data_IF_524322145584
#
_entry.id   IF_524322145584
#
_cell.length_a   1.000
_cell.length_b   1.000
_cell.length_c   1.000
_cell.angle_alpha   90.00
_cell.angle_beta   90.00
_cell.angle_gamma   90.00
#
_symmetry.space_group_name_H-M   'P 1'
#
loop_
_entity.id
_entity.type
_entity.pdbx_description
1 polymer ?
#
# COMPACT_ATOMS: atom_id res chain seq x y z
N UNK A 1 -3.69 25.67 35.97
CA UNK A 1 -2.06 25.15 35.35
C UNK A 1 -2.89 25.93 33.67
N UNK A 2 -1.77 26.83 33.14
CA UNK A 2 -2.09 26.97 32.28
C UNK A 2 -2.16 25.88 30.79
N UNK A 3 -2.53 26.03 29.61
CA UNK A 3 -2.11 25.28 28.23
C UNK A 3 -1.51 26.14 27.61
N UNK A 4 -0.53 26.16 26.83
CA UNK A 4 -0.47 26.89 25.91
C UNK A 4 -0.31 26.09 24.72
N UNK A 5 -0.55 26.27 23.58
CA UNK A 5 0.03 25.86 21.95
C UNK A 5 0.61 27.00 21.30
N UNK A 6 1.73 26.30 20.70
CA UNK A 6 2.58 27.14 19.69
C UNK A 6 2.98 25.81 18.24
N UNK A 7 2.19 26.65 17.06
CA UNK A 7 2.90 26.37 15.92
C UNK A 7 4.17 26.23 15.61
N UNK A 8 5.13 25.20 15.45
CA UNK A 8 6.29 24.88 15.03
C UNK A 8 6.73 24.56 13.86
N UNK A 9 6.98 25.61 12.76
CA UNK A 9 8.02 25.09 11.35
C UNK A 9 9.27 24.54 11.59
N UNK A 10 9.38 23.12 11.52
CA UNK A 10 10.92 22.65 12.11
C UNK A 10 11.99 23.15 9.88
N UNK A 11 12.73 23.95 10.67
CA UNK A 11 13.80 24.25 9.50
C UNK A 11 14.46 23.21 9.15
N UNK A 12 14.94 22.15 9.63
CA UNK A 12 15.85 21.61 9.63
C UNK A 12 15.52 19.90 9.71
N UNK A 13 15.71 18.75 9.20
CA UNK A 13 14.86 17.60 9.56
C UNK A 13 16.39 16.66 10.58
N UNK A 14 15.59 15.87 11.25
CA UNK A 14 15.92 15.52 12.23
C UNK A 14 15.35 15.89 14.01
N UNK A 15 16.38 15.08 15.38
CA UNK A 15 15.90 14.88 16.05
C UNK A 15 15.86 16.31 16.97
N UNK A 16 14.71 17.49 17.12
CA UNK A 16 14.55 18.53 17.93
C UNK A 16 13.89 18.06 19.48
N UNK A 17 14.45 19.03 20.15
CA UNK A 17 14.34 19.13 21.50
C UNK A 17 13.21 20.13 21.76
N UNK A 18 12.16 20.03 22.55
CA UNK A 18 11.01 21.13 22.52
C UNK A 18 11.34 21.63 24.40
N UNK A 19 12.27 22.61 24.19
CA UNK A 19 12.42 23.32 25.69
C UNK A 19 10.84 24.95 25.83
N UNK A 20 10.31 24.21 26.89
CA UNK A 20 9.17 25.36 27.69
C UNK A 20 9.92 25.58 28.85
N UNK A 21 10.20 26.98 28.95
CA UNK A 21 10.84 27.89 30.08
C UNK A 21 9.95 28.75 30.49
N UNK A 22 9.63 29.27 31.74
CA UNK A 22 9.27 30.61 32.29
C UNK A 22 10.16 31.52 31.84
N UNK A 23 10.33 32.60 31.15
CA UNK A 23 10.67 34.36 31.62
C UNK A 23 11.02 34.56 33.03
N UNK A 24 12.15 34.55 33.70
CA UNK A 24 12.07 35.10 34.95
C UNK A 24 11.80 36.17 34.77
N UNK A 25 11.26 36.34 36.77
CA UNK A 25 11.10 38.16 36.91
C UNK A 25 11.31 37.84 38.52
N UNK A 26 11.48 38.99 39.02
CA UNK A 26 11.35 39.59 40.15
C UNK A 26 10.66 38.37 41.25
N UNK A 27 11.50 37.95 42.22
CA UNK A 27 10.44 36.82 42.89
C UNK A 27 9.79 35.37 42.08
N UNK A 28 10.48 35.05 40.91
CA UNK A 28 9.65 33.90 40.15
C UNK A 28 10.82 33.50 39.28
N UNK A 29 11.72 32.28 40.04
CA UNK A 29 12.34 31.35 39.39
C UNK A 29 12.29 31.15 38.34
N UNK A 30 13.31 30.09 37.38
CA UNK A 30 13.18 29.96 36.24
C UNK A 30 12.49 28.11 36.10
N UNK A 31 11.84 27.90 35.92
CA UNK A 31 10.58 26.80 35.89
C UNK A 31 10.99 26.79 34.34
N UNK A 32 11.35 24.70 34.21
CA UNK A 32 12.19 24.23 32.82
C UNK A 32 10.94 22.78 33.09
N UNK A 33 10.15 22.81 31.86
CA UNK A 33 9.81 21.77 31.93
C UNK A 33 11.00 20.34 31.49
N UNK A 34 10.32 19.41 31.22
CA UNK A 34 11.17 17.81 30.40
C UNK A 34 10.90 18.46 29.32
N UNK A 35 11.76 18.12 28.13
CA UNK A 35 11.69 18.32 26.97
C UNK A 35 11.55 17.54 25.67
N UNK A 36 10.46 17.06 25.63
CA UNK A 36 10.06 15.88 24.91
C UNK A 36 10.73 16.00 23.23
N UNK A 37 11.28 15.14 23.29
CA UNK A 37 11.95 15.08 21.38
C UNK A 37 11.03 14.85 20.57
N UNK A 38 11.23 15.61 19.66
CA UNK A 38 10.36 15.38 18.12
C UNK A 38 11.19 14.74 16.90
N UNK A 39 10.82 13.95 16.61
CA UNK A 39 11.63 13.64 14.87
C UNK A 39 11.23 14.46 13.95
N UNK A 40 11.76 14.99 13.37
CA UNK A 40 11.64 15.90 11.59
C UNK A 40 11.74 15.35 10.77
N UNK A 41 11.51 14.49 9.96
CA UNK A 41 11.24 13.83 8.43
C UNK A 41 11.02 14.46 7.29
N UNK A 42 12.22 14.52 6.57
CA UNK A 42 12.03 15.26 5.33
C UNK A 42 10.80 13.89 4.85
N UNK A 43 9.86 14.91 3.70
CA UNK A 43 8.83 13.76 3.63
C UNK A 43 8.86 13.39 1.92
N UNK A 44 9.90 13.17 1.52
CA UNK A 44 9.80 12.67 0.14
C UNK A 44 11.07 11.41 0.17
N UNK A 45 10.45 10.33 -0.01
CA UNK A 45 11.36 9.04 -0.15
C UNK A 45 11.21 8.60 -1.67
N UNK A 46 12.04 7.95 -2.11
CA UNK A 46 11.94 7.15 -3.23
C UNK A 46 13.16 5.78 -3.07
N UNK A 47 13.53 4.84 -4.23
CA UNK A 47 14.28 4.04 -4.14
C UNK A 47 15.71 4.34 -3.45
N UNK A 48 16.25 3.40 -2.74
CA UNK A 48 17.64 3.68 -2.39
C UNK A 48 17.32 4.60 -1.21
N UNK A 49 16.61 5.26 -0.83
CA UNK A 49 16.28 6.00 0.64
C UNK A 49 16.10 5.30 1.94
N UNK A 50 16.62 5.45 3.02
CA UNK A 50 17.05 4.76 4.07
C UNK A 50 16.25 5.84 5.57
N UNK A 51 15.77 5.31 6.41
CA UNK A 51 15.73 5.69 8.09
C UNK A 51 14.43 6.18 8.57
N UNK A 52 13.85 6.87 9.31
CA UNK A 52 12.73 7.32 9.64
C UNK A 52 11.68 7.14 9.26
N UNK A 53 11.96 8.32 7.50
CA UNK A 53 11.08 8.59 6.90
C UNK A 53 10.65 7.32 6.22
N UNK A 54 11.43 6.46 6.09
CA UNK A 54 11.05 4.90 5.03
C UNK A 54 10.02 4.11 5.74
N UNK A 55 10.39 4.00 7.77
CA UNK A 55 10.07 3.51 8.92
C UNK A 55 8.46 4.04 9.00
N UNK A 56 8.55 5.36 8.89
CA UNK A 56 7.33 6.22 8.78
C UNK A 56 6.10 5.64 7.57
N UNK A 57 6.52 5.64 6.21
CA UNK A 57 6.09 5.39 4.86
C UNK A 57 5.42 3.82 4.85
N UNK A 58 6.13 3.00 5.25
CA UNK A 58 6.15 1.41 5.83
C UNK A 58 4.83 1.05 6.29
N UNK A 59 5.32 1.90 7.68
CA UNK A 59 3.99 1.77 9.14
C UNK A 59 3.07 1.83 8.38
N UNK A 60 2.59 3.63 8.30
CA UNK A 60 1.39 3.53 7.87
C UNK A 60 0.71 3.24 6.24
N UNK A 61 1.86 2.72 5.50
CA UNK A 61 1.27 1.87 4.33
C UNK A 61 0.80 0.11 4.53
N UNK A 62 1.37 -0.08 5.89
CA UNK A 62 0.93 -0.96 6.34
C UNK A 62 -0.45 -1.37 7.14
N UNK A 63 -0.76 0.24 7.98
CA UNK A 63 -2.06 0.22 8.53
C UNK A 63 -3.02 0.69 8.13
N UNK A 64 -3.04 0.46 6.44
CA UNK A 64 -3.51 1.03 5.83
C UNK A 64 -3.66 -0.33 4.56
N UNK A 65 -3.33 -1.05 5.19
CA UNK A 65 -3.34 -2.95 4.25
C UNK A 65 -2.54 -2.64 3.19
N UNK A 66 -1.77 -1.62 2.64
CA UNK A 66 -0.65 -1.62 1.72
C UNK A 66 0.03 -2.95 1.87
N UNK A 67 0.25 -3.79 0.89
CA UNK A 67 1.36 -4.96 1.08
C UNK A 67 2.78 -4.45 0.72
N UNK A 68 3.61 -4.12 2.42
CA UNK A 68 4.87 -3.15 2.22
C UNK A 68 5.69 -4.14 3.35
N UNK A 69 7.11 -3.87 2.56
CA UNK A 69 7.96 -4.35 3.80
C UNK A 69 8.06 -3.62 4.96
N UNK A 70 8.77 -3.85 6.21
CA UNK A 70 8.88 -3.25 7.37
C UNK A 70 10.18 -3.36 7.41
N UNK A 71 11.61 -3.00 6.72
CA UNK A 71 12.86 -2.83 6.91
C UNK A 71 13.72 -1.41 7.05
N UNK A 72 12.52 -0.11 6.72
CA UNK A 72 13.45 0.79 6.75
C UNK A 72 13.52 1.17 5.59
N UNK A 73 14.31 0.23 4.99
CA UNK A 73 14.58 0.82 3.28
C UNK A 73 13.84 0.88 2.30
N UNK A 74 14.17 1.94 1.09
CA UNK A 74 12.67 2.22 -0.03
C UNK A 74 13.51 1.00 -1.09
N UNK A 75 13.12 -0.13 -0.82
CA UNK A 75 13.29 -1.45 -1.94
C UNK A 75 12.09 -1.14 -2.88
N UNK A 76 12.06 -1.99 -3.79
CA UNK A 76 11.32 -2.33 -4.35
C UNK A 76 9.74 -3.19 -4.05
N UNK A 77 9.71 -3.46 -2.87
CA UNK A 77 8.35 -3.40 -2.83
C UNK A 77 7.69 -2.67 -1.87
N UNK A 78 8.34 -1.61 -1.37
CA UNK A 78 7.79 -0.17 -0.56
C UNK A 78 7.22 0.73 -1.86
N UNK A 79 8.31 0.34 -3.11
CA UNK A 79 8.21 1.42 -4.32
C UNK A 79 6.88 0.68 -5.16
N UNK A 80 6.48 -0.25 -4.97
CA UNK A 80 5.01 -1.31 -5.02
C UNK A 80 3.68 -0.75 -4.18
N UNK A 81 3.68 -0.81 -3.46
CA UNK A 81 3.29 -0.70 -2.02
C UNK A 81 2.55 1.06 -2.62
N UNK A 82 3.52 1.96 -2.58
CA UNK A 82 3.31 3.54 -3.23
C UNK A 82 3.12 3.56 -4.24
N UNK A 83 3.29 2.69 -5.36
CA UNK A 83 2.08 2.86 -6.75
C UNK A 83 1.07 1.96 -6.25
N UNK A 84 0.30 1.09 -5.31
CA UNK A 84 -0.72 0.69 -5.01
C UNK A 84 -1.51 1.92 -4.08
N UNK A 85 -1.21 2.57 -3.43
CA UNK A 85 -1.81 3.66 -2.60
C UNK A 85 -1.54 4.66 -3.92
N UNK A 86 -0.96 4.83 -5.06
CA UNK A 86 -1.07 6.01 -5.40
C UNK A 86 -2.56 5.55 -6.49
N UNK A 87 -2.38 4.28 -7.31
CA UNK A 87 -3.42 3.91 -7.45
C UNK A 87 -5.21 4.12 -7.35
N UNK A 88 -5.02 3.80 -5.87
CA UNK A 88 -6.00 3.54 -5.01
C UNK A 88 -6.54 4.96 -4.70
N UNK A 89 -5.85 6.05 -4.97
CA UNK A 89 -6.10 7.41 -4.46
C UNK A 89 -6.20 8.46 -5.73
N UNK A 90 -6.21 7.34 -7.09
CA UNK A 90 -6.41 8.35 -8.25
C UNK A 90 -4.86 9.66 -8.56
N UNK A 91 -4.02 8.85 -7.84
CA UNK A 91 -2.63 10.03 -8.03
C UNK A 91 -1.62 9.24 -9.34
N UNK A 92 -1.04 10.05 -9.69
CA UNK A 92 0.14 9.84 -10.79
C UNK A 92 0.71 8.53 -9.96
N UNK A 93 0.58 7.38 -11.52
CA UNK A 93 0.94 6.03 -11.18
C UNK A 93 2.80 6.02 -10.94
N UNK A 94 3.25 6.27 -10.23
CA UNK A 94 4.87 6.73 -10.32
C UNK A 94 5.11 5.99 -8.91
N UNK A 95 6.49 5.68 -8.47
CA UNK A 95 7.28 4.56 -7.72
C UNK A 95 7.72 5.55 -6.43
N UNK A 96 7.80 6.99 -6.34
CA UNK A 96 8.25 7.41 -5.28
C UNK A 96 7.00 8.39 -4.25
N UNK A 97 7.24 8.51 -2.72
CA UNK A 97 6.47 9.22 -2.35
C UNK A 97 6.45 10.32 -1.77
N UNK A 98 6.09 11.86 -2.61
CA UNK A 98 6.27 13.14 -2.02
C UNK A 98 5.71 13.38 -0.83
N UNK A 99 5.35 15.02 -0.68
CA UNK A 99 4.55 15.06 0.35
C UNK A 99 3.18 15.06 0.67
N UNK A 100 2.54 15.37 0.01
CA UNK A 100 1.35 15.25 -0.12
C UNK A 100 0.93 13.42 0.58
N UNK A 101 1.98 12.81 -0.21
CA UNK A 101 1.69 11.60 0.62
C UNK A 101 1.89 11.34 1.98
N UNK A 102 3.13 11.64 2.09
CA UNK A 102 3.25 11.45 3.52
C UNK A 102 1.87 12.65 4.61
N UNK A 103 1.91 13.72 4.12
CA UNK A 103 0.53 14.16 5.05
C UNK A 103 -0.78 13.55 4.52
N UNK A 104 -1.16 12.89 4.09
CA UNK A 104 -2.29 11.76 4.14
C UNK A 104 -1.86 10.60 5.13
N UNK A 105 -0.90 9.99 4.88
CA UNK A 105 -0.35 8.91 5.40
C UNK A 105 -0.36 9.16 7.09
N UNK A 106 -0.06 10.42 7.63
CA UNK A 106 0.04 11.23 8.78
C UNK A 106 -1.02 11.02 9.27
N UNK A 107 -2.39 11.20 8.57
CA UNK A 107 -3.81 11.33 8.60
C UNK A 107 -4.47 10.12 8.25
N UNK A 108 -3.96 8.82 8.03
CA UNK A 108 -4.32 7.57 7.87
C UNK A 108 -5.95 7.58 6.54
N UNK A 109 -4.75 8.60 5.81
CA UNK A 109 -6.39 8.39 4.37
C UNK A 109 -5.54 7.73 3.02
N UNK A 110 -6.25 7.50 2.15
CA UNK A 110 -6.44 6.41 1.38
C UNK A 110 -6.07 5.15 1.35
N UNK A 111 -7.12 4.28 2.21
CA UNK A 111 -6.94 2.72 2.67
C UNK A 111 -8.63 2.87 1.24
N UNK A 112 -7.59 1.50 0.79
CA UNK A 112 -8.73 0.79 -0.26
C UNK A 112 -10.12 0.45 0.59
N UNK A 113 -11.45 0.47 0.22
CA UNK A 113 -12.47 -0.38 0.48
C UNK A 113 -13.20 -1.26 -0.22
N UNK A 114 -13.09 -2.02 0.09
CA UNK A 114 -14.05 -3.06 -0.66
C UNK A 114 -15.16 -2.54 -1.00
N UNK A 115 -15.81 -2.96 -2.11
CA UNK A 115 -16.60 -3.00 -3.09
C UNK A 115 -17.47 -3.96 -2.61
N UNK A 116 -17.50 -4.99 -2.45
CA UNK A 116 -18.34 -6.16 -1.68
C UNK A 116 -18.25 -7.29 -0.24
N UNK A 117 -18.10 -6.15 0.53
CA UNK A 117 -17.97 -6.39 1.81
C UNK A 117 -18.72 -7.73 2.42
N UNK A 118 -19.76 -7.80 1.74
CA UNK A 118 -20.71 -9.05 2.26
C UNK A 118 -20.57 -10.63 1.84
N UNK A 119 -19.24 -10.25 0.23
CA UNK A 119 -19.08 -11.30 -0.14
C UNK A 119 -18.11 -13.04 0.63
N UNK A 120 -17.86 -12.08 2.31
CA UNK A 120 -17.17 -13.20 2.81
C UNK A 120 -15.64 -12.96 2.63
N UNK A 121 -14.86 -14.32 2.88
CA UNK A 121 -13.24 -14.42 1.98
C UNK A 121 -13.53 -14.10 0.75
N UNK A 122 -12.95 -13.15 -0.05
CA UNK A 122 -12.90 -13.16 -1.78
C UNK A 122 -11.76 -12.35 -2.03
N UNK A 123 -11.64 -12.09 -3.36
CA UNK A 123 -10.56 -11.25 -4.09
C UNK A 123 -11.67 -9.90 -4.61
N UNK A 124 -11.16 -9.04 -4.65
CA UNK A 124 -11.30 -8.28 -5.75
C UNK A 124 -10.44 -6.98 -6.87
N UNK A 125 -10.63 -7.69 -7.81
CA UNK A 125 -9.68 -6.54 -8.87
C UNK A 125 -10.20 -5.36 -9.40
N UNK A 126 -9.99 -4.32 -8.82
CA UNK A 126 -10.62 -2.96 -9.67
C UNK A 126 -9.72 -2.62 -10.76
N UNK A 127 -10.17 -2.89 -11.89
CA UNK A 127 -9.69 -2.63 -13.32
C UNK A 127 -9.27 -1.32 -13.51
N UNK A 128 -10.13 -0.43 -12.81
CA UNK A 128 -10.21 1.23 -13.07
C UNK A 128 -8.79 1.67 -12.33
N UNK A 129 -8.59 1.31 -10.87
CA UNK A 129 -7.64 1.54 -10.71
C UNK A 129 -6.19 0.40 -10.90
N UNK A 130 -6.17 -0.55 -10.97
CA UNK A 130 -5.39 -1.64 -11.19
C UNK A 130 -4.76 -1.95 -10.09
N UNK A 131 -5.68 -2.24 -9.42
CA UNK A 131 -5.31 -3.33 -8.06
C UNK A 131 -5.68 -4.37 -7.74
N UNK A 132 -5.54 -5.08 -6.91
CA UNK A 132 -5.89 -6.39 -6.68
C UNK A 132 -5.83 -5.89 -4.95
N UNK A 133 -7.31 -6.34 -4.15
CA UNK A 133 -7.54 -6.51 -2.51
C UNK A 133 -8.11 -8.23 -2.24
N UNK A 134 -7.12 -8.20 -1.32
CA UNK A 134 -7.32 -9.52 -0.35
C UNK A 134 -8.36 -9.58 0.24
N UNK A 135 -9.70 -10.12 0.31
CA UNK A 135 -10.65 -9.32 1.46
C UNK A 135 -10.89 -10.27 2.27
N UNK A 136 -11.10 -10.24 4.03
CA UNK A 136 -10.85 -11.35 5.00
C UNK A 136 -12.46 -12.07 5.06
N UNK A 137 -12.88 -12.77 5.61
CA UNK A 137 -14.30 -13.26 6.03
C UNK A 137 -15.49 -12.17 6.46
N UNK A 138 -14.67 -11.25 7.02
CA UNK A 138 -15.43 -10.31 7.69
C UNK A 138 -16.16 -8.97 6.64
N UNK A 139 -15.11 -9.35 5.56
CA UNK A 139 -15.28 -7.91 4.71
C UNK A 139 -14.09 -6.91 4.91
N UNK A 140 -13.45 -7.44 5.42
CA UNK A 140 -12.09 -6.50 5.86
C UNK A 140 -10.95 -6.64 4.76
N UNK A 141 -10.36 -5.47 4.12
CA UNK A 141 -9.20 -5.27 3.26
C UNK A 141 -8.21 -6.28 4.33
N UNK A 142 -7.40 -7.40 4.06
CA UNK A 142 -6.64 -7.65 4.40
C UNK A 142 -5.31 -7.18 3.50
N UNK A 143 -5.06 -7.77 2.51
CA UNK A 143 -3.86 -6.56 1.45
C UNK A 143 -4.28 -6.04 0.30
N UNK A 144 -3.96 -4.85 -0.14
CA UNK A 144 -3.67 -4.52 -1.33
C UNK A 144 -2.13 -4.25 -2.04
N UNK A 145 -2.43 -5.21 -3.31
CA UNK A 145 -1.68 -4.82 -3.73
C UNK A 145 -1.45 -4.48 -5.68
N UNK A 146 -0.52 -4.01 -6.44
CA UNK A 146 -0.56 -3.88 -7.84
C UNK A 146 -1.33 -5.26 -8.88
N UNK A 147 -1.58 -4.56 -9.47
CA UNK A 147 -1.94 -5.72 -10.73
C UNK A 147 -1.68 -4.89 -11.66
N UNK A 148 -1.71 -5.79 -13.34
CA UNK A 148 -1.70 -5.16 -14.48
C UNK A 148 -2.41 -6.16 -15.60
N UNK A 149 -3.79 -5.98 -15.71
CA UNK A 149 -4.79 -6.34 -15.99
C UNK A 149 -5.18 -6.44 -17.66
N UNK A 150 -6.02 -6.90 -18.83
CA UNK A 150 -6.18 -7.31 -19.95
C UNK A 150 -6.38 -6.09 -20.59
N UNK A 151 -5.48 -6.20 -22.02
CA UNK A 151 -5.26 -4.76 -22.48
C UNK A 151 -6.51 -4.65 -23.16
N UNK A 152 -6.87 -3.62 -23.84
CA UNK A 152 -8.34 -3.28 -24.55
C UNK A 152 -8.44 -4.12 -25.70
N UNK A 153 -7.69 -5.06 -26.55
CA UNK A 153 -7.90 -6.29 -27.59
C UNK A 153 -8.24 -7.11 -26.96
N UNK A 154 -7.74 -7.68 -25.71
CA UNK A 154 -7.83 -8.85 -24.97
C UNK A 154 -7.69 -8.44 -23.31
N UNK A 155 -9.08 -7.97 -22.99
CA UNK A 155 -9.98 -7.68 -21.92
C UNK A 155 -9.74 -8.11 -20.88
N UNK A 156 -9.88 -8.31 -19.64
CA UNK A 156 -10.23 -9.36 -18.85
C UNK A 156 -11.23 -9.54 -18.24
N UNK A 157 -12.10 -10.67 -18.45
CA UNK A 157 -13.37 -10.79 -18.12
C UNK A 157 -14.11 -10.24 -16.97
N UNK A 158 -15.39 -9.48 -16.97
CA UNK A 158 -15.62 -8.95 -15.31
C UNK A 158 -16.43 -9.51 -15.15
N UNK A 159 -17.56 -9.97 -13.99
CA UNK A 159 -18.33 -10.44 -13.05
C UNK A 159 -17.31 -11.30 -12.05
N UNK A 160 -18.31 -12.03 -11.15
CA UNK A 160 -18.43 -12.13 -9.84
C UNK A 160 -18.14 -14.24 -10.35
N UNK A 161 -16.63 -14.29 -10.25
CA UNK A 161 -16.24 -15.96 -10.18
C UNK A 161 -15.69 -16.63 -8.91
N UNK A 162 -15.33 -18.01 -9.51
CA UNK A 162 -14.67 -18.59 -8.16
C UNK A 162 -13.47 -19.36 -8.94
N UNK A 163 -12.52 -19.69 -7.60
CA UNK A 163 -11.12 -19.89 -8.16
C UNK A 163 -11.60 -21.21 -8.30
N UNK A 164 -11.01 -22.30 -9.49
CA UNK A 164 -11.69 -23.62 -9.70
C UNK A 164 -9.91 -24.46 -9.67
N UNK A 165 -9.09 -23.57 -9.77
CA UNK A 165 -7.77 -24.51 -10.18
C UNK A 165 -6.62 -23.15 -9.59
N UNK A 166 -5.49 -23.90 -9.30
CA UNK A 166 -4.58 -23.71 -8.96
C UNK A 166 -2.97 -24.22 -9.51
N UNK A 167 -1.85 -23.83 -10.41
CA UNK A 167 -0.63 -24.71 -10.82
C UNK A 167 0.15 -23.72 -10.36
N UNK A 168 1.11 -24.58 -9.31
CA UNK A 168 2.27 -23.61 -8.43
C UNK A 168 3.46 -23.77 -9.35
N UNK A 169 4.50 -23.02 -9.51
CA UNK A 169 5.92 -22.35 -9.65
C UNK A 169 5.56 -22.00 -11.24
N UNK A 170 6.33 -22.06 -12.24
CA UNK A 170 5.96 -21.69 -13.51
C UNK A 170 5.92 -22.27 -14.80
N UNK A 171 5.02 -21.75 -15.37
CA UNK A 171 4.28 -22.72 -16.48
C UNK A 171 5.08 -22.76 -17.67
N UNK A 172 4.54 -23.43 -19.42
CA UNK A 172 5.37 -22.63 -20.11
C UNK A 172 4.78 -21.48 -20.76
N UNK A 173 3.68 -20.78 -20.26
CA UNK A 173 3.87 -19.47 -20.50
C UNK A 173 4.39 -18.15 -19.99
N UNK A 174 5.03 -18.42 -18.99
CA UNK A 174 5.83 -17.69 -18.14
C UNK A 174 4.83 -17.36 -16.81
N UNK A 175 3.76 -17.72 -16.24
CA UNK A 175 3.13 -17.56 -15.69
C UNK A 175 3.41 -18.11 -14.08
N UNK A 176 3.78 -17.43 -13.07
CA UNK A 176 3.89 -17.60 -11.98
C UNK A 176 3.27 -18.00 -10.56
N UNK A 177 2.88 -19.30 -10.27
CA UNK A 177 1.88 -19.80 -9.31
C UNK A 177 0.44 -19.41 -9.61
N UNK A 178 -0.08 -19.72 -10.38
CA UNK A 178 -1.46 -19.41 -10.96
C UNK A 178 -2.53 -19.78 -10.28
N UNK A 179 -3.62 -18.95 -10.27
CA UNK A 179 -4.76 -18.97 -9.58
C UNK A 179 -6.03 -18.84 -10.87
N UNK A 180 -6.55 -19.33 -11.32
CA UNK A 180 -7.80 -19.65 -12.20
C UNK A 180 -8.92 -19.61 -11.85
N UNK A 181 -9.66 -18.66 -12.28
CA UNK A 181 -10.74 -17.79 -11.86
C UNK A 181 -12.16 -18.69 -13.35
N UNK A 182 -11.65 -18.62 -14.22
CA UNK A 182 -12.39 -18.81 -15.23
C UNK A 182 -11.77 -18.71 -16.64
N UNK A 183 -11.94 -20.30 -17.42
CA UNK A 183 -11.43 -21.28 -18.59
C UNK A 183 -9.90 -20.64 -18.09
N UNK A 184 -9.07 -19.94 -18.72
CA UNK A 184 -7.89 -19.73 -19.05
C UNK A 184 -7.23 -18.19 -18.36
N UNK A 185 -8.25 -17.98 -17.70
CA UNK A 185 -8.16 -16.40 -17.07
C UNK A 185 -7.58 -16.34 -15.16
N UNK A 186 -6.61 -15.99 -14.55
CA UNK A 186 -5.88 -16.35 -13.72
C UNK A 186 -5.43 -14.97 -13.28
N UNK A 187 -5.16 -15.06 -11.83
CA UNK A 187 -4.44 -14.50 -11.08
C UNK A 187 -2.96 -15.19 -10.77
N UNK A 188 -1.79 -14.44 -11.37
CA UNK A 188 -0.56 -15.15 -11.06
C UNK A 188 0.63 -13.87 -10.87
N UNK A 189 1.82 -14.68 -11.21
CA UNK A 189 3.27 -13.97 -11.18
C UNK A 189 3.48 -13.40 -12.48
N UNK A 190 4.20 -12.52 -12.95
CA UNK A 190 4.54 -12.21 -14.21
C UNK A 190 5.85 -11.07 -13.94
N UNK A 191 7.21 -11.15 -15.44
CA UNK A 191 8.24 -10.03 -14.78
C UNK A 191 7.96 -8.93 -15.29
N UNK A 192 7.09 -8.82 -16.30
CA UNK A 192 6.48 -7.10 -16.63
C UNK A 192 4.72 -6.71 -15.97
N UNK A 193 5.12 -6.28 -15.05
CA UNK A 193 3.43 -5.31 -14.47
C UNK A 193 3.77 -4.23 -14.61
N UNK A 194 3.20 -3.40 -15.92
CA UNK A 194 3.33 -2.41 -15.59
C UNK A 194 2.17 -1.29 -15.35
N UNK A 195 2.02 -0.24 -15.41
CA UNK A 195 1.28 0.57 -14.35
C UNK A 195 -0.08 0.60 -14.90
N UNK A 196 0.03 0.00 -16.29
CA UNK A 196 -1.59 -0.27 -17.24
C UNK A 196 -2.02 -1.33 -17.96
N UNK A 197 -2.94 -1.78 -17.88
CA UNK A 197 -3.24 -2.74 -18.45
C UNK A 197 -2.48 -3.40 -19.55
N UNK A 198 -2.27 -4.47 -19.81
CA UNK A 198 -0.74 -4.69 -20.58
C UNK A 198 -1.02 -6.40 -21.01
N UNK A 199 -1.47 -7.15 -20.22
CA UNK A 199 -2.07 -8.72 -20.07
C UNK A 199 -3.06 -9.07 -21.66
N UNK A 200 -2.88 -10.50 -21.74
CA UNK A 200 -3.80 -11.23 -22.61
C UNK A 200 -4.85 -11.74 -22.03
N UNK A 201 -5.60 -11.10 -20.82
CA UNK A 201 -6.83 -10.97 -20.25
C UNK A 201 -6.74 -11.36 -18.97
N UNK A 202 -5.56 -12.34 -17.98
CA UNK A 202 -5.14 -12.99 -16.78
C UNK A 202 -4.09 -11.32 -15.99
N UNK A 203 -4.30 -11.40 -14.71
CA UNK A 203 -4.21 -10.69 -13.88
C UNK A 203 -3.23 -10.66 -13.15
N UNK A 204 -2.17 -10.16 -13.67
CA UNK A 204 -0.24 -10.16 -13.61
C UNK A 204 -0.56 -8.97 -12.30
N UNK A 205 0.64 -9.61 -11.25
CA UNK A 205 1.43 -9.18 -10.36
C UNK A 205 2.49 -9.50 -10.14
N UNK A 206 3.03 -8.99 -9.66
CA UNK A 206 4.65 -8.94 -9.68
C UNK A 206 4.85 -10.11 -8.56
N UNK A 207 5.64 -10.90 -9.47
CA UNK A 207 6.52 -12.37 -9.10
C UNK A 207 6.76 -12.34 -7.32
N UNK A 208 7.32 -11.24 -6.98
CA UNK A 208 8.14 -11.51 -5.32
C UNK A 208 6.27 -11.21 -4.32
N UNK A 209 5.15 -10.96 -5.05
CA UNK A 209 3.96 -11.52 -4.36
C UNK A 209 3.23 -12.44 -4.53
N UNK A 210 3.73 -13.45 -5.54
CA UNK A 210 2.84 -14.54 -6.32
C UNK A 210 2.89 -15.76 -5.15
N UNK A 211 3.68 -15.90 -5.00
CA UNK A 211 3.57 -16.96 -3.67
C UNK A 211 2.50 -16.55 -2.59
N UNK A 212 2.67 -15.56 -1.85
CA UNK A 212 1.97 -14.98 -0.91
C UNK A 212 0.30 -15.22 -1.41
N UNK A 213 0.18 -14.37 -2.26
CA UNK A 213 -1.10 -14.63 -2.99
C UNK A 213 -1.40 -16.11 -3.45
N UNK A 214 -0.86 -16.55 -4.15
CA UNK A 214 -1.23 -18.13 -4.15
C UNK A 214 -1.45 -18.64 -3.19
N UNK A 215 -0.49 -18.42 -1.76
CA UNK A 215 -1.04 -19.47 -1.02
C UNK A 215 -2.17 -19.05 0.11
N UNK A 216 -2.65 -17.46 -0.22
CA UNK A 216 -3.58 -16.73 0.59
C UNK A 216 -5.38 -17.33 -0.31
N UNK A 217 -5.21 -17.46 -1.55
CA UNK A 217 -6.16 -17.94 -2.49
C UNK A 217 -6.64 -19.35 -2.56
N UNK A 218 -7.69 -19.46 -2.13
CA UNK A 218 -8.42 -20.84 -1.78
C UNK A 218 -9.55 -21.34 -2.61
N UNK A 219 -9.17 -22.84 -3.58
CA UNK A 219 -10.03 -23.14 -4.14
C UNK A 219 -11.67 -22.57 -3.68
N UNK A 220 -12.49 -22.33 -4.36
CA UNK A 220 -14.01 -21.68 -4.37
C UNK A 220 -13.86 -20.77 -3.58
N UNK A 221 -13.18 -20.44 -3.35
CA UNK A 221 -12.63 -18.41 -3.13
C UNK A 221 -13.09 -17.85 -4.24
N UNK A 222 -14.27 -16.67 -3.86
CA UNK A 222 -14.50 -15.68 -4.80
C UNK A 222 -13.73 -15.09 -5.58
N UNK A 223 -14.15 -14.47 -6.53
CA UNK A 223 -13.03 -13.29 -7.11
C UNK A 223 -14.09 -12.63 -7.61
N UNK A 224 -14.25 -10.82 -7.29
CA UNK A 224 -15.11 -10.40 -8.11
C UNK A 224 -13.99 -9.07 -8.68
N UNK A 225 -14.64 -8.94 -10.16
CA UNK A 225 -13.95 -8.36 -11.20
C UNK A 225 -14.56 -6.93 -11.77
N UNK A 226 -14.07 -5.92 -11.51
CA UNK A 226 -14.39 -4.74 -11.98
C UNK A 226 -14.21 -3.68 -12.08
N UNK A 227 -14.70 -2.79 -12.51
CA UNK A 227 -13.93 -1.43 -13.05
C UNK A 227 -14.36 -0.15 -11.67
#
# INVERSE_FOLDING_TARGET
GGRFTLGLRASRVGRLFLHAAVVPGPGRPRLSAAAPAVDVISPYASVGVRGLRVWFLQQRLGQLHYRVPHSGYYDGGTARAVLAYRKVNGMPRQFSAGAAIFLRLARMRGAFHARYPGHGSHVEADLGRQVLALIDPHGHVYQVLVLSSGKPSTPTVLGSFHFYSKTPGTNAEGMVDSNYFIGGYAVHGYPDVPTYPASHGCLRIPIPDASFVFGWIRLGQRIDVYY
#
